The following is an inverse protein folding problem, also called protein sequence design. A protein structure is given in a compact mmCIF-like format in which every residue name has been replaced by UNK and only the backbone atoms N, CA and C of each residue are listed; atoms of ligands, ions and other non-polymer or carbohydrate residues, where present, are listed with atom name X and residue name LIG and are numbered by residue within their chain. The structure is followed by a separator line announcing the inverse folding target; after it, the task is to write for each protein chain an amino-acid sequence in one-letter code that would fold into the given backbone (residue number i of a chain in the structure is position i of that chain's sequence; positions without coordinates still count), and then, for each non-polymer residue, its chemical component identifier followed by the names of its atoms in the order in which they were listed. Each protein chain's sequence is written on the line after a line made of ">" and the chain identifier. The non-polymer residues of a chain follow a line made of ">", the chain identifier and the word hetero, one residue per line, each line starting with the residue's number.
data_IF_399636817470
#
_entry.id   IF_399636817470
#
_cell.length_a   1.000
_cell.length_b   1.000
_cell.length_c   1.000
_cell.angle_alpha   90.00
_cell.angle_beta   90.00
_cell.angle_gamma   90.00
#
_symmetry.space_group_name_H-M   'P 1'
#
loop_
_entity.id
_entity.type
_entity.pdbx_description
1 polymer ?
#
# COMPACT_ATOMS: atom_id res chain seq x y z
N UNK A 1 42.44 -4.00 10.33
CA UNK A 1 41.01 -5.01 9.98
C UNK A 1 40.21 -4.59 10.93
N UNK A 2 39.18 -3.89 11.33
CA UNK A 2 38.16 -3.63 11.92
C UNK A 2 37.09 -4.25 11.52
N UNK A 3 36.50 -5.36 11.74
CA UNK A 3 35.08 -5.61 11.23
C UNK A 3 34.22 -5.14 12.65
N UNK A 4 33.47 -4.41 11.39
CA UNK A 4 32.24 -2.90 12.01
C UNK A 4 31.62 -4.83 12.11
N UNK A 5 30.96 -5.18 13.16
CA UNK A 5 29.81 -5.51 13.28
C UNK A 5 28.82 -4.81 12.97
N UNK A 6 28.11 -5.37 11.63
CA UNK A 6 27.00 -4.33 11.55
C UNK A 6 25.96 -4.46 12.57
N UNK A 7 25.57 -3.71 13.37
CA UNK A 7 24.37 -3.74 14.39
C UNK A 7 23.13 -4.52 13.56
N UNK A 8 22.89 -5.90 14.16
CA UNK A 8 21.95 -6.33 13.19
C UNK A 8 20.73 -5.31 13.44
N UNK A 9 19.99 -5.03 12.15
CA UNK A 9 18.75 -3.91 12.16
C UNK A 9 17.72 -4.83 11.95
N UNK A 10 17.35 -4.59 13.75
CA UNK A 10 16.19 -5.54 14.07
C UNK A 10 14.92 -4.56 13.06
N UNK A 11 14.30 -5.23 12.00
CA UNK A 11 13.31 -4.32 11.59
C UNK A 11 11.95 -4.73 11.82
N UNK A 12 10.92 -4.40 12.69
CA UNK A 12 9.95 -5.25 12.90
C UNK A 12 9.13 -4.54 11.76
N UNK A 13 8.00 -6.07 11.30
CA UNK A 13 7.02 -5.95 10.51
C UNK A 13 5.61 -6.11 11.06
N UNK A 14 4.89 -5.35 10.92
CA UNK A 14 3.23 -4.89 11.00
C UNK A 14 2.75 -5.30 9.90
N UNK A 15 1.68 -6.28 10.23
CA UNK A 15 0.55 -7.53 9.25
C UNK A 15 -0.34 -7.17 9.72
N UNK A 16 -1.44 -6.56 8.84
CA UNK A 16 -2.65 -6.44 8.72
C UNK A 16 -3.39 -7.45 8.04
N UNK A 17 -4.54 -7.74 8.49
CA UNK A 17 -5.16 -9.32 8.29
C UNK A 17 -7.10 -8.95 7.93
N UNK A 18 -7.46 -9.81 7.61
CA UNK A 18 -8.86 -9.66 7.03
C UNK A 18 -9.41 -10.65 8.42
N UNK A 19 -9.59 -10.21 9.44
CA UNK A 19 -9.56 -10.81 10.81
C UNK A 19 -10.62 -10.14 11.86
N UNK A 20 -11.96 -10.87 12.10
CA UNK A 20 -13.02 -10.60 13.36
C UNK A 20 -12.17 -9.49 14.20
N UNK A 21 -13.47 -8.55 14.86
CA UNK A 21 -12.50 -7.88 15.94
C UNK A 21 -12.06 -8.67 17.22
N UNK A 22 -12.34 -9.51 17.69
CA UNK A 22 -12.07 -10.60 18.72
C UNK A 22 -10.86 -11.53 18.38
N UNK A 23 -10.35 -11.55 17.34
CA UNK A 23 -9.01 -12.36 17.09
C UNK A 23 -8.49 -11.37 16.43
N UNK A 24 -6.37 -11.65 16.80
CA UNK A 24 -6.03 -11.06 16.40
C UNK A 24 -6.00 -10.67 14.97
N UNK A 25 -5.85 -9.80 14.50
CA UNK A 25 -5.75 -8.78 13.33
C UNK A 25 -4.66 -8.25 12.45
N UNK A 26 -3.93 -7.93 13.74
CA UNK A 26 -2.63 -6.97 13.97
C UNK A 26 -1.62 -8.24 14.32
N UNK A 27 -0.69 -7.97 13.29
CA UNK A 27 0.58 -8.99 13.59
C UNK A 27 1.99 -8.30 13.39
N UNK A 28 2.80 -8.63 14.77
CA UNK A 28 3.84 -8.16 14.79
C UNK A 28 5.18 -8.89 14.39
N UNK A 29 6.06 -8.92 13.15
CA UNK A 29 6.91 -10.03 13.50
C UNK A 29 8.39 -8.93 13.52
N UNK A 30 9.18 -9.80 13.48
CA UNK A 30 10.88 -9.65 13.69
C UNK A 30 11.32 -10.18 11.74
N UNK A 31 11.68 -9.06 11.09
CA UNK A 31 12.52 -9.84 10.42
C UNK A 31 14.23 -10.07 10.43
N UNK A 32 14.46 -10.80 10.26
CA UNK A 32 16.16 -11.48 10.34
C UNK A 32 17.08 -11.48 9.09
N UNK A 33 17.65 -10.56 8.48
CA UNK A 33 17.67 -11.09 6.89
C UNK A 33 18.94 -11.54 6.67
N UNK A 34 19.76 -12.16 7.61
CA UNK A 34 20.85 -13.55 7.80
C UNK A 34 19.76 -14.62 7.49
N UNK A 35 21.11 -15.36 5.80
CA UNK A 35 20.58 -16.53 5.24
C UNK A 35 19.37 -16.81 4.49
N UNK A 36 18.18 -16.44 4.52
CA UNK A 36 17.66 -17.31 3.96
C UNK A 36 15.84 -16.55 4.28
N UNK A 37 16.26 -15.28 5.29
CA UNK A 37 15.01 -14.20 5.72
C UNK A 37 14.37 -14.90 6.59
N UNK A 38 14.74 -14.85 7.76
CA UNK A 38 13.57 -15.42 8.93
C UNK A 38 13.03 -14.58 9.50
N UNK A 39 11.34 -14.97 9.88
CA UNK A 39 10.21 -14.13 10.37
C UNK A 39 9.97 -14.76 11.77
N UNK A 40 10.30 -14.07 12.87
CA UNK A 40 10.06 -14.43 14.38
C UNK A 40 8.67 -13.79 14.72
N UNK A 41 7.77 -14.08 15.36
CA UNK A 41 6.23 -13.51 15.79
C UNK A 41 6.84 -13.04 16.81
N UNK A 42 6.18 -11.84 17.06
CA UNK A 42 6.89 -10.74 18.29
C UNK A 42 5.63 -10.56 19.05
N UNK A 43 4.57 -10.09 18.62
CA UNK A 43 3.27 -10.09 19.38
C UNK A 43 1.95 -9.62 18.19
N UNK A 44 1.02 -9.39 18.52
CA UNK A 44 0.01 -9.18 18.00
C UNK A 44 -1.52 -8.44 18.74
N UNK A 45 -2.33 -7.76 18.10
CA UNK A 45 -3.45 -7.33 18.70
C UNK A 45 -5.05 -7.55 18.05
N UNK A 46 -5.75 -7.50 18.85
CA UNK A 46 -6.99 -7.66 18.47
C UNK A 46 -7.87 -6.62 18.88
N UNK A 47 -9.12 -6.75 18.95
CA UNK A 47 -9.94 -5.05 19.29
C UNK A 47 -10.28 -4.27 17.74
N UNK A 48 -9.89 -4.63 16.49
CA UNK A 48 -10.02 -4.04 15.53
C UNK A 48 -10.37 -4.89 14.18
N UNK A 49 -11.58 -4.53 13.68
CA UNK A 49 -12.46 -5.79 12.86
C UNK A 49 -11.73 -5.74 11.40
N UNK A 50 -11.04 -6.52 10.80
CA UNK A 50 -10.42 -6.05 8.83
C UNK A 50 -9.46 -4.65 9.33
N UNK A 51 -8.43 -4.99 10.02
CA UNK A 51 -7.23 -4.43 9.86
C UNK A 51 -6.93 -4.44 8.23
N UNK A 52 -7.04 -4.69 7.25
CA UNK A 52 -6.75 -4.58 6.20
C UNK A 52 -5.48 -3.76 5.70
N UNK A 53 -5.75 -2.29 6.00
CA UNK A 53 -4.35 -1.44 5.78
C UNK A 53 -3.33 -0.92 6.70
N UNK A 54 -2.50 -0.58 7.26
CA UNK A 54 -1.57 -0.36 7.94
C UNK A 54 -0.85 0.76 7.88
N UNK A 55 -0.73 2.02 8.41
CA UNK A 55 0.80 2.44 8.11
C UNK A 55 1.43 2.97 9.67
N UNK A 56 2.54 3.26 9.55
CA UNK A 56 3.62 3.44 10.76
C UNK A 56 3.92 4.35 10.60
N UNK A 57 4.06 5.75 11.68
CA UNK A 57 4.58 7.29 11.80
C UNK A 57 5.91 7.12 11.04
N UNK A 58 6.75 8.50 10.77
CA UNK A 58 8.13 8.32 10.77
C UNK A 58 9.08 8.19 11.51
N UNK A 59 8.26 8.89 12.70
CA UNK A 59 9.08 8.41 14.01
C UNK A 59 8.81 7.53 14.65
N UNK A 60 8.13 5.83 14.68
CA UNK A 60 8.49 4.75 14.35
C UNK A 60 8.14 4.06 16.05
N UNK A 61 7.06 4.76 16.03
CA UNK A 61 6.41 4.88 17.39
C UNK A 61 4.69 4.26 17.55
N UNK A 62 3.78 4.67 16.10
CA UNK A 62 2.74 5.15 16.24
C UNK A 62 2.12 4.11 14.79
N UNK A 63 1.37 3.50 15.03
CA UNK A 63 0.88 2.58 14.22
C UNK A 63 -0.94 2.48 13.90
N UNK A 64 -0.99 3.33 12.74
CA UNK A 64 -2.63 3.37 12.36
C UNK A 64 -2.79 2.77 11.62
N UNK A 65 -4.18 1.60 11.69
CA UNK A 65 -5.03 1.11 11.18
C UNK A 65 -6.48 1.47 10.44
N UNK A 66 -7.22 0.61 9.15
CA UNK A 66 -8.34 0.63 9.10
C UNK A 66 -8.74 -0.28 9.52
N UNK A 67 -10.34 -0.07 10.06
CA UNK A 67 -11.43 -1.01 10.58
C UNK A 67 -11.85 -1.53 9.38
N UNK A 68 -11.88 -2.12 8.25
CA UNK A 68 -12.59 -2.29 7.22
C UNK A 68 -14.21 -3.19 7.02
N UNK A 69 -14.78 -1.86 7.56
CA UNK A 69 -15.99 -2.10 7.50
C UNK A 69 -17.12 -1.52 7.17
N UNK A 70 -18.51 -1.65 6.73
CA UNK A 70 -19.64 -0.58 6.63
C UNK A 70 -20.13 0.12 7.86
N UNK A 71 -19.22 0.37 8.48
CA UNK A 71 -19.18 1.65 9.33
C UNK A 71 -17.98 1.98 9.92
N UNK A 72 -16.83 2.15 8.79
CA UNK A 72 -15.61 2.06 8.77
C UNK A 72 -14.99 2.98 10.09
N UNK A 73 -13.80 2.58 10.38
CA UNK A 73 -13.03 3.29 11.59
C UNK A 73 -11.71 3.50 11.05
N UNK A 74 -10.74 4.33 11.99
CA UNK A 74 -9.60 4.30 11.86
C UNK A 74 -9.16 4.63 13.52
N UNK A 75 -8.48 3.19 14.04
CA UNK A 75 -7.57 3.24 15.12
C UNK A 75 -5.92 3.32 14.86
N UNK A 76 -5.80 4.89 16.27
CA UNK A 76 -4.38 5.07 16.47
C UNK A 76 -4.15 4.47 17.74
N UNK A 77 -2.65 3.52 17.34
CA UNK A 77 -2.25 2.84 18.13
C UNK A 77 -0.78 3.27 18.60
N UNK A 78 -0.21 3.06 19.70
CA UNK A 78 1.08 3.02 20.36
C UNK A 78 1.72 1.34 19.96
N UNK A 79 2.78 1.32 19.71
CA UNK A 79 3.70 0.32 19.77
C UNK A 79 5.29 0.37 20.78
N UNK A 80 5.57 -0.42 21.28
CA UNK A 80 6.75 -0.41 22.13
C UNK A 80 7.79 -0.82 21.92
N UNK A 81 8.61 -0.56 21.25
CA UNK A 81 9.94 -1.00 20.36
C UNK A 81 10.42 -2.04 21.07
N UNK A 82 10.56 -1.82 22.26
CA UNK A 82 11.26 -2.65 22.95
C UNK A 82 10.79 -4.21 23.54
N UNK A 83 9.41 -3.99 23.88
CA UNK A 83 8.75 -5.16 24.06
C UNK A 83 7.60 -5.75 22.99
N UNK A 84 7.91 -5.01 21.94
CA UNK A 84 6.31 -5.23 20.64
C UNK A 84 5.21 -4.80 21.63
N UNK A 85 4.80 -4.46 22.33
CA UNK A 85 3.32 -3.92 23.29
C UNK A 85 2.61 -3.72 22.33
N UNK A 86 1.47 -3.50 22.07
CA UNK A 86 0.66 -2.71 21.22
C UNK A 86 -0.45 -2.31 21.68
N UNK A 87 -0.68 -1.31 22.21
CA UNK A 87 -2.08 -0.38 22.56
C UNK A 87 -3.39 0.76 22.41
N UNK A 88 -4.27 0.77 22.18
CA UNK A 88 -4.75 1.20 21.61
C UNK A 88 -4.56 3.08 22.35
N UNK A 89 -4.57 4.01 21.69
CA UNK A 89 -4.51 5.50 22.02
C UNK A 89 -6.12 5.77 22.08
N UNK A 90 -6.92 6.00 20.73
CA UNK A 90 -8.12 6.42 20.65
C UNK A 90 -8.25 5.53 18.93
N UNK A 91 -9.84 5.60 18.53
CA UNK A 91 -9.98 5.71 16.98
C UNK A 91 -10.94 7.01 16.61
N UNK A 92 -11.49 6.78 15.34
CA UNK A 92 -12.31 7.66 14.49
C UNK A 92 -12.89 6.99 13.81
N UNK A 93 -14.60 7.18 13.37
CA UNK A 93 -15.10 6.91 12.27
C UNK A 93 -14.57 7.73 11.45
N UNK A 94 -14.81 6.69 10.09
CA UNK A 94 -14.61 7.22 8.65
C UNK A 94 -15.51 8.03 8.46
N UNK A 95 -16.86 8.07 8.75
CA UNK A 95 -18.00 8.29 7.90
C UNK A 95 -18.38 8.28 6.63
N UNK A 96 -18.26 6.51 6.91
CA UNK A 96 -17.65 5.78 5.17
C UNK A 96 -17.84 4.45 5.80
N UNK A 97 -17.94 3.57 4.53
CA UNK A 97 -17.87 2.17 4.65
C UNK A 97 -16.30 1.70 3.59
N UNK A 98 -15.94 0.86 4.21
CA UNK A 98 -14.49 0.40 3.74
C UNK A 98 -13.55 0.47 3.56
N UNK A 99 -13.13 1.61 4.69
CA UNK A 99 -11.99 2.17 4.41
C UNK A 99 -10.65 1.46 3.87
N UNK A 100 -10.33 1.55 3.31
CA UNK A 100 -8.93 0.47 2.32
C UNK A 100 -7.18 0.74 2.14
N UNK A 101 -7.17 2.72 2.92
CA UNK A 101 -5.57 2.76 2.36
C UNK A 101 -5.85 4.21 3.73
N UNK A 102 -4.97 3.95 4.22
CA UNK A 102 -4.07 5.59 4.99
C UNK A 102 -2.92 5.79 4.91
N UNK A 103 -2.51 7.21 4.97
CA UNK A 103 -1.39 7.55 5.06
C UNK A 103 -1.05 8.79 6.23
N UNK A 104 -0.42 8.71 6.81
CA UNK A 104 0.25 10.05 7.42
C UNK A 104 0.98 10.98 6.75
N UNK A 105 0.62 12.63 6.66
CA UNK A 105 1.47 13.38 5.91
C UNK A 105 2.89 13.83 6.11
N UNK A 106 3.88 13.96 5.19
CA UNK A 106 5.13 14.58 5.93
C UNK A 106 5.42 14.89 7.33
N UNK A 107 5.09 15.71 7.76
CA UNK A 107 4.70 16.93 8.85
C UNK A 107 4.79 15.51 10.12
N UNK A 108 3.63 14.60 9.80
CA UNK A 108 2.67 13.84 10.98
C UNK A 108 1.38 14.66 11.54
N UNK A 109 1.15 15.16 11.46
CA UNK A 109 -0.28 16.60 11.89
C UNK A 109 -1.32 16.01 11.58
N UNK A 110 -1.30 15.25 10.12
CA UNK A 110 -2.31 14.59 9.16
C UNK A 110 -2.57 13.56 8.80
N UNK A 111 -3.69 12.76 9.12
CA UNK A 111 -3.96 11.11 8.56
C UNK A 111 -4.72 11.59 7.73
N UNK A 112 -4.80 10.59 6.18
CA UNK A 112 -5.28 10.72 5.08
C UNK A 112 -5.83 9.33 5.06
N UNK A 113 -6.74 9.17 4.84
CA UNK A 113 -7.74 7.93 4.24
C UNK A 113 -8.50 8.00 3.15
N UNK A 114 -9.03 6.74 2.69
CA UNK A 114 -9.87 5.97 1.73
C UNK A 114 -11.11 5.13 1.78
N UNK A 115 -12.10 5.93 1.61
CA UNK A 115 -13.45 4.75 1.94
C UNK A 115 -13.75 3.84 0.65
N UNK A 116 -13.47 2.71 0.42
CA UNK A 116 -13.49 2.35 -0.82
C UNK A 116 -15.31 2.41 -1.14
N UNK A 117 -16.50 1.52 -0.63
CA UNK A 117 -17.25 1.57 -0.90
C UNK A 117 -18.36 2.48 -0.47
N UNK A 118 -18.25 3.86 0.38
CA UNK A 118 -18.76 4.77 0.12
C UNK A 118 -17.91 6.08 -0.95
N UNK A 119 -17.28 5.91 -1.33
CA UNK A 119 -16.40 6.71 -2.32
C UNK A 119 -16.30 7.70 -1.91
N UNK A 120 -15.23 8.03 -1.00
CA UNK A 120 -14.95 9.31 -0.15
C UNK A 120 -13.90 9.46 0.75
N UNK A 121 -13.12 10.25 0.29
CA UNK A 121 -11.67 10.97 0.98
C UNK A 121 -11.81 11.57 2.31
N UNK A 122 -11.18 11.34 3.60
CA UNK A 122 -11.33 11.54 4.51
C UNK A 122 -9.39 12.57 4.91
N UNK A 123 -9.78 13.20 6.22
CA UNK A 123 -8.29 13.94 6.68
C UNK A 123 -8.71 14.31 8.65
N UNK A 124 -8.20 13.64 9.07
CA UNK A 124 -8.31 13.84 10.20
C UNK A 124 -6.60 14.32 11.39
N UNK A 125 -6.66 15.36 12.26
CA UNK A 125 -5.57 15.87 13.09
C UNK A 125 -5.13 14.30 13.36
N UNK A 126 -3.92 14.54 13.85
CA UNK A 126 -3.33 13.95 14.59
C UNK A 126 -2.27 14.75 15.83
N UNK A 127 -2.77 14.67 17.07
CA UNK A 127 -2.24 15.26 18.13
C UNK A 127 -0.78 14.91 18.78
N UNK A 128 -0.13 15.62 19.78
CA UNK A 128 1.05 15.37 19.74
C UNK A 128 1.44 14.09 20.45
N UNK A 129 0.27 13.07 21.07
CA UNK A 129 0.04 11.91 21.70
C UNK A 129 -0.12 11.08 20.75
N UNK A 130 -0.56 11.23 19.47
CA UNK A 130 -1.28 10.23 18.70
C UNK A 130 -2.25 10.20 18.34
N UNK A 131 -2.81 10.61 19.15
CA UNK A 131 -4.50 10.44 19.05
C UNK A 131 -5.25 11.02 18.09
N UNK A 132 -5.76 10.86 17.60
CA UNK A 132 -6.70 11.19 16.45
C UNK A 132 -7.92 12.37 16.78
N UNK A 133 -8.03 13.45 16.44
CA UNK A 133 -9.21 14.68 16.45
C UNK A 133 -9.99 14.29 15.57
N UNK A 134 -10.94 14.62 15.80
CA UNK A 134 -12.74 14.79 14.92
C UNK A 134 -12.34 15.20 13.16
N UNK A 135 -12.55 14.32 12.45
CA UNK A 135 -12.88 14.73 11.32
C UNK A 135 -12.88 15.85 10.97
N UNK A 136 -11.57 16.36 9.96
CA UNK A 136 -11.42 18.18 9.55
C UNK A 136 -11.62 18.06 8.42
N UNK A 137 -11.78 17.42 7.38
CA UNK A 137 -12.58 17.17 5.99
C UNK A 137 -12.69 16.22 5.17
N UNK A 138 -13.92 16.29 4.64
CA UNK A 138 -14.66 14.86 3.45
C UNK A 138 -13.95 15.38 2.50
N UNK A 139 -13.99 14.47 1.58
CA UNK A 139 -14.42 14.99 -0.35
C UNK A 139 -15.39 13.83 -0.38
N UNK A 140 -16.01 13.83 -0.71
CA UNK A 140 -17.47 12.60 -1.65
C UNK A 140 -17.05 12.82 -2.75
N UNK A 141 -16.48 11.72 -3.52
CA UNK A 141 -16.40 11.28 -4.78
C UNK A 141 -18.18 11.35 -5.55
N UNK A 142 -18.39 11.50 -7.08
CA UNK A 142 -19.07 11.21 -7.91
C UNK A 142 -19.17 10.83 -9.00
N UNK A 143 -19.99 9.74 -9.70
CA UNK A 143 -19.59 8.92 -10.88
C UNK A 143 -19.90 7.76 -10.63
N UNK A 144 -19.80 7.38 -12.06
CA UNK A 144 -19.77 5.82 -12.67
C UNK A 144 -18.66 5.52 -13.59
N UNK A 145 -18.09 4.56 -14.02
CA UNK A 145 -17.72 4.10 -15.30
C UNK A 145 -17.94 2.95 -16.24
N UNK A 146 -17.30 2.38 -16.88
CA UNK A 146 -18.18 1.07 -17.65
C UNK A 146 -17.91 -0.17 -17.70
N UNK A 147 -17.52 -0.82 -16.07
CA UNK A 147 -17.94 -2.13 -15.44
C UNK A 147 -19.28 -1.97 -14.53
N UNK A 148 -20.27 -2.41 -15.07
CA UNK A 148 -21.53 -2.20 -14.05
C UNK A 148 -21.49 -2.98 -12.81
N UNK A 149 -20.62 -4.05 -12.41
CA UNK A 149 -20.41 -4.83 -11.53
C UNK A 149 -18.99 -4.40 -10.49
N UNK A 150 -18.43 -3.64 -10.85
CA UNK A 150 -17.26 -2.85 -10.56
C UNK A 150 -16.84 -1.55 -10.36
N UNK A 151 -17.92 -0.59 -11.11
CA UNK A 151 -17.49 0.90 -11.33
C UNK A 151 -18.71 1.58 -11.36
N UNK A 152 -20.14 0.81 -10.71
CA UNK A 152 -21.63 1.75 -10.66
C UNK A 152 -21.36 2.86 -9.66
N UNK A 153 -20.52 2.90 -9.21
CA UNK A 153 -19.68 4.22 -7.53
C UNK A 153 -18.70 4.45 -7.75
N UNK A 154 -17.86 5.87 -6.88
CA UNK A 154 -16.60 5.57 -7.02
C UNK A 154 -16.32 4.96 -6.01
N UNK A 155 -15.31 4.35 -6.13
CA UNK A 155 -13.90 3.33 -5.22
C UNK A 155 -12.72 4.34 -5.45
N UNK A 156 -12.68 5.16 -4.40
CA UNK A 156 -10.97 5.42 -4.19
C UNK A 156 -10.45 4.76 -3.86
N UNK A 157 -9.54 3.76 -3.98
CA UNK A 157 -8.58 2.71 -3.34
C UNK A 157 -7.25 3.00 -2.77
N UNK A 158 -6.39 3.93 -3.15
CA UNK A 158 -5.43 4.43 -2.34
C UNK A 158 -5.09 5.61 -1.94
N UNK A 159 -4.73 6.83 -1.18
CA UNK A 159 -3.85 7.72 -1.14
C UNK A 159 -2.82 7.98 -1.25
N UNK A 160 -1.48 8.82 -1.90
CA UNK A 160 -0.02 8.57 -1.71
C UNK A 160 0.08 10.03 -1.63
N UNK A 161 0.96 10.53 -0.76
CA UNK A 161 1.73 12.02 -1.15
C UNK A 161 2.59 11.89 -2.26
N UNK A 162 2.62 13.20 -3.25
CA UNK A 162 3.00 13.19 -4.06
C UNK A 162 4.33 13.70 -3.45
N UNK A 163 5.78 13.52 -3.93
CA UNK A 163 7.13 13.36 -3.18
C UNK A 163 7.30 14.75 -3.09
N UNK A 164 7.66 15.59 -2.30
CA UNK A 164 8.32 17.35 -2.27
C UNK A 164 7.19 17.84 -2.19
N UNK A 165 5.78 17.60 -2.30
CA UNK A 165 4.42 18.48 -2.56
C UNK A 165 3.81 18.43 -1.23
N UNK A 166 2.92 19.48 -1.49
CA UNK A 166 1.40 19.39 -0.64
C UNK A 166 0.55 18.45 -1.36
N UNK A 167 1.26 17.48 -2.44
CA UNK A 167 -0.14 17.38 -3.06
C UNK A 167 -0.15 16.00 -2.77
N UNK A 168 -2.07 14.99 -2.86
CA UNK A 168 -1.74 14.03 -2.79
C UNK A 168 -2.42 13.35 -3.78
N UNK A 169 -2.19 12.37 -4.34
CA UNK A 169 -2.78 11.37 -5.84
C UNK A 169 -3.54 10.25 -4.65
N UNK A 170 -5.31 10.02 -5.51
CA UNK A 170 -6.04 9.63 -5.34
C UNK A 170 -6.58 8.23 -6.26
N UNK A 171 -5.85 7.21 -7.00
CA UNK A 171 -6.77 6.31 -7.63
C UNK A 171 -7.99 5.73 -7.57
N UNK A 172 -9.07 6.49 -8.16
CA UNK A 172 -10.20 5.97 -7.96
C UNK A 172 -10.95 4.83 -9.17
N UNK A 173 -10.81 3.96 -8.65
CA UNK A 173 -10.96 2.62 -9.42
C UNK A 173 -12.27 2.77 -9.68
N UNK A 174 -13.37 3.08 -9.36
CA UNK A 174 -14.80 3.23 -8.97
C UNK A 174 -14.67 4.38 -11.03
N UNK A 175 -14.29 5.41 -10.69
CA UNK A 175 -14.39 6.44 -11.82
C UNK A 175 -12.86 6.22 -13.06
N UNK A 176 -12.50 5.07 -13.44
CA UNK A 176 -11.42 5.35 -14.30
C UNK A 176 -10.20 6.62 -13.56
N UNK A 177 -10.23 7.29 -12.95
CA UNK A 177 -9.85 8.54 -12.46
C UNK A 177 -8.74 9.08 -11.31
N UNK A 178 -7.69 9.08 -11.79
CA UNK A 178 -6.19 9.77 -10.95
C UNK A 178 -6.34 11.31 -10.50
N UNK A 179 -7.13 11.28 -9.21
CA UNK A 179 -7.54 12.41 -8.18
C UNK A 179 -6.53 12.86 -7.76
N UNK A 180 -6.06 14.25 -8.05
CA UNK A 180 -4.75 15.15 -7.03
C UNK A 180 -5.52 15.89 -6.39
N UNK A 181 -5.31 16.04 -5.55
CA UNK A 181 -5.12 17.13 -4.18
C UNK A 181 -4.84 17.98 -3.68
N UNK A 182 -4.58 19.05 -3.21
CA UNK A 182 -3.77 19.37 -2.30
C UNK A 182 -4.23 19.67 -0.82
N UNK A 183 -3.30 19.41 -0.14
CA UNK A 183 -4.20 19.94 1.67
C UNK A 183 -3.56 20.82 2.23
N UNK A 184 -4.50 21.65 2.20
CA UNK A 184 -4.17 22.84 3.38
C UNK A 184 -3.83 22.28 4.67
N UNK A 185 -2.33 22.65 5.02
CA UNK A 185 -1.74 22.27 6.45
C UNK A 185 -2.27 22.99 7.60
N UNK A 186 -2.93 24.01 7.37
CA UNK A 186 -3.23 24.53 8.32
C UNK A 186 -4.55 24.20 8.95
N UNK A 187 -5.26 24.17 7.95
CA UNK A 187 -6.77 23.51 8.34
C UNK A 187 -6.97 22.44 8.18
N UNK A 188 -6.59 21.60 7.85
CA UNK A 188 -6.35 19.99 7.09
C UNK A 188 -7.62 19.79 6.12
N UNK A 189 -7.60 21.12 5.14
CA UNK A 189 -8.65 20.73 3.98
C UNK A 189 -7.91 20.09 2.67
N UNK A 190 -8.67 19.27 1.97
CA UNK A 190 -8.49 19.02 0.57
C UNK A 190 -9.00 19.96 -0.45
N UNK A 191 -8.23 20.52 -1.05
CA UNK A 191 -8.61 21.25 -2.49
C UNK A 191 -8.17 20.53 -3.60
N UNK A 192 -9.00 20.09 -4.62
CA UNK A 192 -8.98 19.24 -5.93
C UNK A 192 -7.94 20.07 -6.73
N UNK A 193 -6.68 19.89 -7.38
CA UNK A 193 -5.77 20.25 -8.37
C UNK A 193 -6.06 19.80 -9.71
N UNK A 194 -6.32 18.73 -9.89
CA UNK A 194 -6.49 18.01 -10.78
C UNK A 194 -7.00 16.92 -10.96
N UNK A 195 -7.57 16.10 -12.08
CA UNK A 195 -7.95 15.10 -12.28
C UNK A 195 -7.36 14.54 -14.02
N UNK A 196 -6.67 13.60 -13.65
CA UNK A 196 -6.47 12.66 -15.04
C UNK A 196 -7.45 11.18 -15.08
N UNK A 197 -8.06 11.21 -16.67
CA UNK A 197 -9.28 10.13 -16.71
C UNK A 197 -7.78 8.68 -17.30
N UNK A 198 -7.92 7.90 -17.04
CA UNK A 198 -7.19 6.64 -17.49
C UNK A 198 -7.95 5.90 -18.70
N UNK A 199 -8.01 4.51 -19.23
CA UNK A 199 -8.75 3.89 -19.71
C UNK A 199 -10.11 3.61 -19.59
N UNK A 200 -11.31 3.21 -19.55
CA UNK A 200 -12.11 3.02 -19.50
C UNK A 200 -12.60 1.76 -19.14
N UNK A 201 -12.81 1.14 -17.78
CA UNK A 201 -12.79 -0.28 -17.38
C UNK A 201 -11.56 -0.63 -16.99
N UNK A 202 -10.20 0.44 -16.56
CA UNK A 202 -8.82 -0.19 -16.23
C UNK A 202 -9.18 -0.18 -14.57
N UNK A 203 -9.53 0.71 -13.93
CA UNK A 203 -10.21 0.57 -12.17
C UNK A 203 -8.28 0.78 -11.74
N UNK A 204 -7.74 2.13 -12.16
CA UNK A 204 -6.99 2.32 -11.24
C UNK A 204 -6.75 2.00 -9.10
N UNK A 205 -5.70 1.46 -8.96
CA UNK A 205 -5.63 0.77 -7.99
C UNK A 205 -4.72 1.59 -6.84
N UNK A 206 -3.58 1.20 -6.71
CA UNK A 206 -2.23 1.70 -6.15
C UNK A 206 -1.57 2.35 -6.96
N UNK A 207 -0.53 3.42 -6.14
CA UNK A 207 0.87 3.98 -7.17
C UNK A 207 2.24 4.25 -6.51
N UNK A 208 3.24 3.67 -7.01
CA UNK A 208 4.66 3.77 -7.04
C UNK A 208 5.12 4.98 -7.18
N UNK A 209 6.12 5.65 -6.55
CA UNK A 209 6.74 7.04 -7.03
C UNK A 209 8.01 6.69 -7.46
N UNK A 210 8.70 7.24 -8.62
CA UNK A 210 10.21 7.28 -8.92
C UNK A 210 11.28 8.20 -7.65
N UNK A 211 11.91 7.66 -6.82
CA UNK A 211 12.61 8.42 -5.29
C UNK A 211 13.22 9.83 -5.67
N UNK A 212 13.77 10.09 -6.98
CA UNK A 212 14.46 11.08 -7.33
C UNK A 212 13.81 11.42 -8.68
N UNK A 213 13.24 11.25 -9.57
CA UNK A 213 12.94 11.25 -10.59
C UNK A 213 10.95 11.92 -10.85
N UNK A 214 10.66 12.35 -11.58
CA UNK A 214 9.08 12.98 -11.75
C UNK A 214 8.02 11.94 -12.10
N UNK A 215 8.25 10.66 -11.91
CA UNK A 215 7.67 9.50 -12.02
C UNK A 215 6.35 8.72 -11.14
N UNK A 216 5.70 8.81 -11.77
CA UNK A 216 4.99 7.83 -10.61
C UNK A 216 3.97 6.52 -11.86
N UNK A 217 4.04 5.42 -10.83
CA UNK A 217 3.69 4.32 -11.59
C UNK A 217 2.35 3.36 -10.93
N UNK A 218 1.39 3.22 -11.60
CA UNK A 218 -0.35 2.79 -11.37
C UNK A 218 -0.59 1.66 -11.87
N UNK A 219 -1.11 0.73 -11.27
CA UNK A 219 -1.45 -0.32 -11.39
C UNK A 219 -2.87 -0.39 -11.39
N UNK A 220 -3.23 -1.01 -12.65
CA UNK A 220 -5.21 -1.10 -12.59
C UNK A 220 -5.53 -2.38 -12.48
N UNK A 221 -6.38 -2.65 -11.20
CA UNK A 221 -6.89 -3.45 -10.85
C UNK A 221 -7.73 -4.64 -12.38
N UNK A 222 -8.20 -3.88 -12.88
CA UNK A 222 -9.45 -4.32 -13.48
C UNK A 222 -8.85 -4.67 -14.83
N UNK A 223 -7.95 -4.40 -15.42
CA UNK A 223 -7.45 -4.47 -16.43
C UNK A 223 -6.10 -5.37 -16.56
N UNK A 224 -5.66 -5.81 -15.26
CA UNK A 224 -4.35 -6.26 -15.24
C UNK A 224 -3.18 -5.42 -15.71
N UNK A 225 -3.29 -4.11 -15.81
CA UNK A 225 -2.05 -3.30 -16.35
C UNK A 225 -1.10 -2.16 -15.26
N UNK A 226 -0.13 -2.07 -15.79
CA UNK A 226 0.61 -0.94 -15.13
C UNK A 226 0.87 0.12 -16.10
N UNK A 227 1.09 1.36 -15.42
CA UNK A 227 1.01 2.70 -16.65
C UNK A 227 1.68 3.77 -15.84
N UNK A 228 2.36 4.23 -16.45
CA UNK A 228 3.29 5.29 -15.96
C UNK A 228 2.99 6.37 -16.26
N UNK A 229 2.94 7.58 -15.60
CA UNK A 229 3.10 8.84 -15.72
C UNK A 229 4.13 9.86 -15.33
N UNK A 230 4.22 10.79 -16.09
CA UNK A 230 5.16 12.00 -15.71
C UNK A 230 4.48 12.96 -15.17
N UNK A 231 5.08 13.71 -14.10
CA UNK A 231 4.01 13.96 -12.45
C UNK A 231 4.99 15.95 -12.72
N UNK A 232 4.03 16.80 -13.62
CA UNK A 232 4.45 17.78 -13.20
C UNK A 232 3.68 18.75 -11.80
N UNK A 233 4.81 18.42 -11.04
CA UNK A 233 4.96 18.84 -9.68
C UNK A 233 4.53 20.20 -8.90
N UNK A 234 4.43 21.08 -9.80
CA UNK A 234 3.67 22.31 -9.92
C UNK A 234 2.82 22.88 -9.90
N UNK A 235 2.15 22.03 -11.18
CA UNK A 235 0.71 21.98 -11.01
C UNK A 235 -0.25 21.00 -11.17
N UNK A 236 0.57 19.73 -10.15
CA UNK A 236 -0.07 18.41 -9.90
C UNK A 236 -0.81 17.33 -11.07
N UNK A 237 -0.58 17.94 -12.26
CA UNK A 237 -0.70 17.42 -13.13
C UNK A 237 0.25 15.91 -13.53
N UNK A 238 -0.23 14.86 -14.09
CA UNK A 238 -0.22 13.36 -14.89
C UNK A 238 -0.44 13.03 -16.34
N UNK A 239 0.55 13.26 -16.57
CA UNK A 239 0.67 12.48 -18.37
C UNK A 239 0.95 11.25 -18.31
N UNK A 240 0.14 10.57 -18.93
CA UNK A 240 0.39 8.91 -19.67
C UNK A 240 1.67 8.96 -20.66
N UNK A 241 2.44 7.49 -20.41
CA UNK A 241 3.71 8.10 -20.85
C UNK A 241 3.66 6.68 -21.60
N UNK A 242 3.34 5.29 -20.85
CA UNK A 242 3.44 3.93 -21.24
C UNK A 242 2.92 3.20 -20.20
N UNK A 243 1.79 2.50 -21.25
CA UNK A 243 1.09 1.25 -20.57
C UNK A 243 1.44 -0.13 -21.07
N UNK A 244 1.39 -1.08 -20.09
CA UNK A 244 1.70 -2.61 -20.42
C UNK A 244 0.93 -3.13 -19.40
N UNK A 245 1.04 -4.93 -19.91
CA UNK A 245 0.20 -5.49 -19.15
C UNK A 245 1.50 -5.95 -17.74
N UNK A 246 0.40 -6.50 -17.22
CA UNK A 246 1.33 -7.13 -15.65
C UNK A 246 0.99 -8.66 -15.89
N UNK A 247 0.28 -9.07 -16.67
CA UNK A 247 0.59 -10.83 -17.25
C UNK A 247 1.23 -11.56 -17.74
N UNK A 248 1.68 -12.61 -18.10
CA UNK A 248 2.74 -13.15 -18.83
C UNK A 248 1.96 -13.52 -20.23
N UNK A 249 2.17 -13.66 -20.93
CA UNK A 249 1.94 -13.76 -22.66
C UNK A 249 1.15 -15.20 -22.72
N UNK A 250 -0.04 -15.19 -22.87
CA UNK A 250 -0.67 -16.50 -23.38
C UNK A 250 -1.36 -16.85 -21.60
N UNK A 251 -1.67 -16.07 -20.69
CA UNK A 251 -1.98 -16.82 -19.71
C UNK A 251 -3.52 -17.08 -20.15
N UNK A 252 -4.47 -17.53 -19.14
CA UNK A 252 -5.57 -17.90 -19.35
C UNK A 252 -6.58 -17.31 -18.00
N UNK A 253 -7.60 -17.36 -18.08
CA UNK A 253 -7.95 -16.82 -16.67
C UNK A 253 -8.16 -15.68 -16.12
N UNK A 254 -9.26 -15.36 -15.11
CA UNK A 254 -9.12 -14.09 -14.49
C UNK A 254 -7.91 -13.56 -13.52
N UNK A 255 -7.17 -12.50 -13.83
CA UNK A 255 -6.53 -12.02 -13.06
C UNK A 255 -6.92 -10.34 -12.62
N UNK A 256 -6.36 -9.93 -11.40
CA UNK A 256 -7.08 -8.49 -10.96
C UNK A 256 -5.41 -8.01 -10.11
N UNK A 257 -4.66 -6.96 -10.31
CA UNK A 257 -3.49 -6.04 -9.83
C UNK A 257 -3.35 -6.31 -8.29
N UNK A 258 -3.13 -5.86 -7.74
CA UNK A 258 -3.38 -5.49 -6.23
C UNK A 258 -2.07 -4.29 -5.86
N UNK A 259 -0.92 -4.89 -5.44
CA UNK A 259 -0.05 -3.94 -4.85
C UNK A 259 0.74 -3.94 -6.35
N UNK A 260 1.49 -2.04 -6.06
CA UNK A 260 2.69 -1.97 -6.67
C UNK A 260 3.46 -1.40 -5.84
N UNK A 261 5.00 -1.58 -6.13
CA UNK A 261 6.51 -0.87 -5.37
C UNK A 261 7.52 -0.60 -6.02
N UNK A 262 7.85 0.00 -5.77
CA UNK A 262 9.38 0.79 -6.31
C UNK A 262 10.31 0.58 -5.24
N UNK A 263 11.27 -0.28 -5.75
CA UNK A 263 12.75 -0.55 -5.00
C UNK A 263 13.43 1.00 -4.67
N UNK A 264 14.21 1.50 -3.50
CA UNK A 264 14.66 2.40 -3.34
C UNK A 264 15.77 2.50 -4.00
N UNK A 265 16.30 1.89 -4.99
CA UNK A 265 17.13 2.27 -6.19
C UNK A 265 16.44 3.17 -7.52
N UNK A 266 15.69 3.01 -7.05
CA UNK A 266 14.96 3.40 -9.02
C UNK A 266 15.00 2.66 -9.44
N UNK A 267 15.34 1.47 -9.81
CA UNK A 267 15.73 0.88 -10.82
C UNK A 267 14.77 -0.72 -11.24
N UNK A 268 13.89 -0.78 -9.64
CA UNK A 268 12.59 -1.69 -10.24
C UNK A 268 11.78 -1.27 -10.07
N UNK A 269 10.62 -2.11 -10.55
CA UNK A 269 8.98 -1.86 -9.78
C UNK A 269 8.71 -3.29 -10.20
N UNK A 270 7.96 -3.64 -8.82
CA UNK A 270 6.82 -5.10 -8.70
C UNK A 270 5.74 -4.43 -8.86
N UNK A 271 4.95 -5.27 -9.35
CA UNK A 271 3.48 -5.42 -9.42
C UNK A 271 2.99 -7.08 -8.77
N UNK A 272 1.72 -6.79 -7.80
CA UNK A 272 1.09 -7.83 -7.58
C UNK A 272 -0.19 -8.60 -8.40
N UNK A 273 -0.26 -9.56 -8.88
CA UNK A 273 -1.58 -10.24 -9.40
C UNK A 273 -1.89 -11.34 -8.67
N UNK A 274 -3.77 -11.23 -8.38
CA UNK A 274 -4.45 -11.96 -7.98
C UNK A 274 -5.08 -12.91 -8.76
N UNK A 275 -4.73 -14.16 -8.95
CA UNK A 275 -5.39 -15.13 -9.90
C UNK A 275 -4.28 -15.50 -10.24
N UNK A 276 -3.38 -14.75 -11.12
CA UNK A 276 -2.44 -15.68 -11.89
C UNK A 276 -0.82 -15.99 -10.24
N UNK A 277 -1.60 -15.42 -9.13
CA UNK A 277 -0.64 -15.24 -7.82
C UNK A 277 1.05 -15.35 -8.04
N UNK A 278 1.35 -13.99 -8.86
CA UNK A 278 2.67 -13.44 -9.20
C UNK A 278 3.08 -12.34 -8.76
N UNK A 279 3.90 -11.98 -8.71
CA UNK A 279 5.05 -11.06 -8.88
C UNK A 279 5.36 -10.41 -10.19
N UNK A 280 5.07 -9.43 -10.80
CA UNK A 280 5.73 -8.57 -12.14
C UNK A 280 6.61 -8.10 -11.68
N UNK A 281 7.99 -8.46 -12.50
CA UNK A 281 9.04 -7.49 -11.88
C UNK A 281 9.66 -6.76 -13.54
N UNK A 282 9.66 -5.46 -13.52
CA UNK A 282 9.86 -4.59 -14.11
C UNK A 282 10.89 -3.67 -14.53
N UNK A 283 12.43 -3.63 -14.83
CA UNK A 283 13.41 -3.46 -14.73
C UNK A 283 12.85 -1.67 -15.43
N UNK A 284 13.86 -0.54 -15.00
CA UNK A 284 14.11 0.69 -15.69
C UNK A 284 15.42 1.12 -16.31
N UNK A 285 15.30 1.07 -17.42
CA UNK A 285 16.42 1.59 -18.32
C UNK A 285 16.78 3.38 -18.09
N UNK A 286 15.18 3.43 -18.13
CA UNK A 286 14.73 5.16 -17.89
C UNK A 286 13.61 5.39 -17.17
N UNK A 287 13.58 6.04 -16.37
CA UNK A 287 12.12 6.24 -15.19
C UNK A 287 11.12 6.17 -16.18
N UNK A 288 10.81 6.60 -17.22
CA UNK A 288 9.56 6.46 -17.91
C UNK A 288 9.42 5.40 -19.00
N UNK A 289 10.08 3.84 -18.69
CA UNK A 289 10.33 2.88 -19.37
C UNK A 289 10.04 1.77 -18.68
N UNK A 290 8.94 1.15 -18.71
CA UNK A 290 8.74 -0.51 -17.73
C UNK A 290 9.35 -1.12 -18.72
N UNK A 291 10.57 -2.15 -18.70
CA UNK A 291 10.21 -3.50 -19.11
C UNK A 291 10.44 -4.70 -18.79
N UNK A 292 9.47 -5.78 -18.80
CA UNK A 292 9.51 -6.71 -17.81
C UNK A 292 10.68 -7.91 -18.06
N UNK A 293 10.91 -8.08 -16.68
CA UNK A 293 12.34 -9.24 -16.41
C UNK A 293 11.71 -10.36 -16.24
N UNK A 294 10.76 -10.28 -15.41
CA UNK A 294 10.26 -12.19 -15.47
C UNK A 294 8.62 -11.77 -13.98
N UNK A 295 8.32 -12.67 -13.89
CA UNK A 295 7.36 -13.16 -12.75
C UNK A 295 7.42 -14.16 -11.82
N UNK A 296 7.14 -14.04 -10.59
CA UNK A 296 7.63 -15.05 -9.97
C UNK A 296 6.05 -15.47 -8.63
N UNK A 297 6.02 -16.68 -8.38
CA UNK A 297 4.69 -17.16 -7.84
C UNK A 297 5.30 -16.92 -6.78
N UNK A 298 4.38 -16.59 -6.12
CA UNK A 298 3.75 -16.07 -4.40
C UNK A 298 3.89 -17.33 -3.89
N UNK A 299 3.60 -18.06 -3.98
CA UNK A 299 3.87 -19.63 -3.49
C UNK A 299 2.54 -19.59 -2.34
N UNK A 300 1.37 -18.96 -2.39
CA UNK A 300 0.11 -19.03 -2.42
C UNK A 300 -0.68 -18.40 -3.27
N UNK A 301 -2.05 -18.27 -2.42
CA UNK A 301 -3.00 -17.58 -3.32
C UNK A 301 -3.54 -16.24 -2.81
N UNK A 302 -3.78 -15.43 -4.18
CA UNK A 302 -4.33 -13.89 -4.07
C UNK A 302 -3.18 -13.45 -3.34
N UNK A 303 -2.38 -12.98 -3.92
CA UNK A 303 -1.17 -11.74 -3.22
C UNK A 303 -1.46 -10.53 -3.14
N UNK A 304 -2.57 -10.19 -2.04
CA UNK A 304 -3.41 -8.89 -2.22
C UNK A 304 -2.14 -7.60 -1.50
N UNK A 305 -0.82 -7.86 -1.00
CA UNK A 305 -0.53 -7.06 -0.83
C UNK A 305 1.40 -7.55 -0.79
N UNK A 306 2.43 -6.92 -1.23
CA UNK A 306 3.82 -6.93 -0.79
C UNK A 306 4.64 -6.07 -0.47
N UNK A 307 5.88 -6.27 0.31
CA UNK A 307 6.37 -5.26 0.59
C UNK A 307 8.04 -5.77 0.49
N UNK A 308 9.07 -4.74 -0.19
CA UNK A 308 10.26 -4.41 -0.09
C UNK A 308 10.65 -4.30 1.02
N UNK A 309 11.95 -5.07 1.62
CA UNK A 309 12.56 -5.18 2.66
C UNK A 309 13.50 -3.82 2.91
N UNK A 310 13.31 -2.93 3.59
CA UNK A 310 13.87 -2.20 3.65
C UNK A 310 16.01 -1.88 4.12
N UNK A 311 16.49 -1.65 3.00
CA UNK A 311 17.90 -1.79 2.78
C UNK A 311 18.58 -3.29 2.76
N UNK A 312 17.80 -4.29 2.09
CA UNK A 312 17.77 -6.18 2.19
C UNK A 312 17.14 -6.32 0.84
N UNK A 313 17.94 -7.17 0.08
CA UNK A 313 17.80 -8.05 -1.05
C UNK A 313 16.20 -8.98 -0.82
N UNK A 314 15.06 -8.12 -0.50
CA UNK A 314 14.40 -9.48 0.34
C UNK A 314 12.91 -8.62 -0.34
N UNK A 315 11.68 -9.66 -0.58
CA UNK A 315 10.47 -9.56 -1.01
C UNK A 315 9.68 -9.96 0.24
N UNK A 316 8.74 -9.63 0.42
CA UNK A 316 7.85 -10.03 1.44
C UNK A 316 6.31 -10.26 0.80
N UNK A 317 5.64 -11.33 0.60
CA UNK A 317 4.31 -11.51 -0.12
C UNK A 317 3.16 -11.75 0.77
N UNK A 318 2.33 -11.31 0.89
CA UNK A 318 0.87 -11.38 1.69
C UNK A 318 -0.52 -12.27 0.92
N UNK A 319 -0.23 -13.66 0.85
CA UNK A 319 -1.83 -14.18 0.14
C UNK A 319 -2.55 -14.80 0.79
N UNK A 320 -3.79 -13.82 0.63
CA UNK A 320 -4.83 -13.39 1.38
C UNK A 320 -5.22 -15.09 1.22
N UNK A 321 -5.66 -15.61 0.22
CA UNK A 321 -6.48 -16.40 -0.21
C UNK A 321 -5.91 -18.34 1.02
N UNK A 322 -4.64 -18.47 0.64
CA UNK A 322 -3.50 -19.38 1.52
C UNK A 322 -2.96 -19.40 2.92
N UNK A 323 -3.66 -18.56 3.55
CA UNK A 323 -3.37 -18.18 4.80
C UNK A 323 -1.69 -17.80 5.08
N UNK A 324 -1.06 -17.67 4.23
CA UNK A 324 0.43 -17.50 4.32
C UNK A 324 1.20 -16.14 3.93
N UNK A 325 2.20 -16.23 4.54
CA UNK A 325 3.52 -14.97 4.21
C UNK A 325 4.58 -16.07 3.99
N UNK A 326 5.11 -15.01 2.68
CA UNK A 326 6.40 -15.85 2.34
C UNK A 326 7.36 -14.91 1.87
N UNK A 327 8.75 -15.63 1.86
CA UNK A 327 9.56 -14.66 2.15
C UNK A 327 10.32 -15.32 1.19
N UNK A 328 10.80 -14.06 -0.27
CA UNK A 328 11.34 -14.13 -1.03
C UNK A 328 12.92 -13.49 -1.10
N UNK A 329 13.76 -13.94 -1.80
CA UNK A 329 15.13 -13.13 -1.82
C UNK A 329 15.19 -12.65 -3.24
N UNK A 330 15.49 -11.16 -3.69
CA UNK A 330 15.86 -10.73 -5.00
C UNK A 330 17.03 -11.56 -4.99
N UNK A 331 17.29 -12.23 -6.59
CA UNK A 331 18.29 -12.60 -7.31
C UNK A 331 19.21 -11.13 -8.34
N UNK A 332 20.19 -11.67 -8.75
CA UNK A 332 20.72 -10.62 -9.47
C UNK A 332 20.03 -9.50 -10.63
N UNK A 333 18.82 -10.11 -10.93
CA UNK A 333 18.18 -9.93 -11.90
C UNK A 333 16.84 -8.96 -11.36
N UNK A 334 16.49 -9.01 -10.29
CA UNK A 334 15.67 -8.18 -9.21
C UNK A 334 14.83 -9.17 -8.90
N UNK A 335 14.61 -10.32 -9.80
CA UNK A 335 13.54 -11.05 -9.77
C UNK A 335 13.08 -11.84 -8.56
N UNK A 336 12.72 -11.61 -7.47
CA UNK A 336 12.12 -12.43 -6.62
C UNK A 336 12.40 -14.03 -6.07
N UNK A 337 12.76 -14.44 -5.54
CA UNK A 337 12.72 -16.53 -5.73
C UNK A 337 12.54 -16.60 -3.81
N UNK A 338 11.75 -17.61 -3.71
CA UNK A 338 11.33 -18.00 -2.47
C UNK A 338 12.53 -18.53 -1.88
N UNK A 339 12.96 -18.53 -0.68
CA UNK A 339 13.69 -18.83 0.14
C UNK A 339 13.23 -20.30 0.88
N UNK A 340 12.44 -20.43 0.97
CA UNK A 340 11.42 -21.85 1.38
C UNK A 340 10.92 -20.96 3.32
N UNK A 341 11.01 -20.60 3.72
CA UNK A 341 10.53 -19.23 4.53
C UNK A 341 9.22 -18.82 4.28
N UNK A 342 8.26 -19.81 5.14
CA UNK A 342 6.73 -18.73 5.29
C UNK A 342 6.26 -19.06 6.41
N UNK A 343 5.42 -18.04 6.13
CA UNK A 343 4.85 -18.19 7.62
C UNK A 343 3.25 -18.07 7.96
N UNK A 344 1.86 -18.99 8.35
CA UNK A 344 0.94 -19.07 8.53
C UNK A 344 -0.01 -18.18 9.16
N UNK A 345 -0.69 -16.99 8.28
CA UNK A 345 -1.34 -16.36 9.03
C UNK A 345 -2.42 -16.13 8.40
N UNK A 346 -3.79 -15.84 9.07
CA UNK A 346 -5.16 -15.60 8.37
C UNK A 346 -5.01 -14.36 7.64
N UNK A 347 -5.71 -14.31 6.05
CA UNK A 347 -5.92 -13.63 5.30
C UNK A 347 -4.97 -12.38 5.71
N UNK A 348 -3.48 -12.36 5.43
CA UNK A 348 -2.43 -10.90 5.15
C UNK A 348 -3.08 -10.48 4.10
N UNK A 349 -2.93 -9.01 4.47
CA UNK A 349 -3.32 -8.07 3.16
C UNK A 349 -2.29 -6.72 2.98
N UNK A 350 -2.00 -6.42 4.75
CA UNK A 350 -1.04 -5.29 4.16
C UNK A 350 0.11 -5.83 5.20
N UNK A 351 1.57 -5.22 4.85
CA UNK A 351 2.78 -5.84 4.86
C UNK A 351 3.29 -4.37 5.12
N UNK A 352 3.63 -3.70 6.77
CA UNK A 352 4.59 -2.75 6.62
C UNK A 352 5.75 -2.53 7.65
N UNK A 353 6.76 -2.29 7.62
CA UNK A 353 7.90 -1.76 7.81
C UNK A 353 7.69 -0.61 8.99
N UNK A 354 8.39 -0.81 10.22
CA UNK A 354 8.11 0.32 10.95
C UNK A 354 9.48 0.62 11.42
#
# INVERSE_FOLDING_TARGET
>A
MSIQVREDSMSYLFVGSYAPAEAEGIHLYQFQAEGDGRLERVNGYAGVANPSFLTVDAARRRLFAVSETANGAVVSLRYDVETGAIEEVNRQLTQGDDPCHLITDPTGQWLLLVNYSSGNVNVYPIAADGSLGTLSDQVQHAGHSVNPDRQESPHPHSIHNIPGTSFYLVPDLGLDQLVVYELDGEHGKLNQVSVTNTAPGSGPRHAAFHPSEPYVYVIHELTSEAEVFEINRAEGTLTSVQKLTTLPAGLEGDSWCAEIAMAASGTYVYGSNRGDDSLVVYNLETPSQLHPVGWSSTKGNFPRHFTIVPNEPYVLAANQNSDNMVVMKLNEQGIPVATGQEVQITKPVCLKFG
#
